data_IF_858575558795
#
_entry.id   IF_858575558795
#
_cell.length_a   1.000
_cell.length_b   1.000
_cell.length_c   1.000
_cell.angle_alpha   90.00
_cell.angle_beta   90.00
_cell.angle_gamma   90.00
#
_symmetry.space_group_name_H-M   'P 1'
#
loop_
_entity.id
_entity.type
_entity.pdbx_description
1 polymer ?
#
# COMPACT_ATOMS: atom_id res chain seq x y z
N UNK A 1 1.61 25.18 -2.96
CA UNK A 1 2.46 23.71 -3.49
C UNK A 1 1.60 22.71 -2.05
N UNK A 2 0.58 22.00 -3.00
CA UNK A 2 -0.03 21.32 -1.98
C UNK A 2 0.43 20.10 -1.31
N UNK A 3 0.58 20.48 -0.01
CA UNK A 3 1.00 19.58 0.89
C UNK A 3 1.03 18.20 0.99
N UNK A 4 0.11 17.37 0.30
CA UNK A 4 -0.35 16.53 -0.18
C UNK A 4 -0.26 15.50 -1.04
N UNK A 5 0.23 15.69 -1.86
CA UNK A 5 1.20 14.95 -3.22
C UNK A 5 2.42 14.28 -3.04
N UNK A 6 2.32 12.46 -3.84
CA UNK A 6 3.48 12.13 -3.97
C UNK A 6 4.31 13.00 -4.99
N UNK A 7 6.03 13.13 -4.95
CA UNK A 7 6.62 13.43 -6.01
C UNK A 7 6.96 11.92 -7.17
N UNK A 8 6.37 12.12 -8.36
CA UNK A 8 7.07 11.61 -9.19
C UNK A 8 8.14 10.29 -8.76
N UNK A 9 9.07 10.98 -8.13
CA UNK A 9 10.71 9.90 -7.47
C UNK A 9 9.64 8.85 -6.14
N UNK A 10 8.79 9.40 -5.76
CA UNK A 10 7.82 9.04 -4.61
C UNK A 10 7.16 7.81 -4.75
N UNK A 11 6.06 7.59 -5.98
CA UNK A 11 5.50 6.86 -6.93
C UNK A 11 6.17 5.91 -7.44
N UNK A 12 7.41 5.96 -8.38
CA UNK A 12 8.67 5.16 -8.98
C UNK A 12 8.95 4.05 -7.49
N UNK A 13 9.65 4.47 -6.61
CA UNK A 13 9.69 4.32 -5.60
C UNK A 13 9.01 2.94 -4.75
N UNK A 14 7.59 3.39 -4.72
CA UNK A 14 6.44 2.61 -4.20
C UNK A 14 6.48 1.36 -5.53
N UNK A 15 6.35 1.77 -7.02
CA UNK A 15 5.79 0.91 -7.73
C UNK A 15 7.09 -0.05 -7.94
N UNK A 16 8.70 0.40 -7.98
CA UNK A 16 9.62 -0.15 -7.97
C UNK A 16 9.52 -1.80 -6.88
N UNK A 17 9.10 -1.31 -5.32
CA UNK A 17 9.28 -1.39 -3.89
C UNK A 17 7.93 -2.54 -4.46
N UNK A 18 6.95 -2.81 -4.69
CA UNK A 18 5.95 -3.19 -5.21
C UNK A 18 6.13 -4.57 -6.00
N UNK A 19 6.87 -4.29 -7.31
CA UNK A 19 6.96 -4.86 -8.28
C UNK A 19 8.09 -5.89 -8.36
N UNK A 20 8.98 -5.49 -7.66
CA UNK A 20 10.43 -6.09 -6.93
C UNK A 20 10.07 -7.47 -5.44
N UNK A 21 8.90 -7.00 -5.03
CA UNK A 21 8.00 -8.16 -4.27
C UNK A 21 7.81 -8.51 -4.97
N UNK A 22 6.56 -8.52 -5.60
CA UNK A 22 5.62 -9.38 -6.84
C UNK A 22 6.37 -10.37 -7.42
N UNK A 23 8.09 -10.02 -7.95
CA UNK A 23 8.89 -10.87 -8.67
C UNK A 23 9.86 -11.63 -7.68
N UNK A 24 9.96 -11.28 -6.37
CA UNK A 24 10.38 -12.02 -5.54
C UNK A 24 9.56 -13.29 -4.78
N UNK A 25 8.17 -12.87 -4.99
CA UNK A 25 7.14 -13.96 -4.80
C UNK A 25 7.22 -14.73 -6.12
N UNK A 26 7.06 -14.77 -7.15
CA UNK A 26 6.74 -14.79 -8.06
C UNK A 26 7.95 -15.87 -8.89
N UNK A 27 9.21 -15.81 -8.26
CA UNK A 27 10.54 -16.88 -8.04
C UNK A 27 10.23 -17.80 -7.10
N UNK A 28 9.30 -17.46 -6.09
CA UNK A 28 9.77 -18.52 -4.79
C UNK A 28 10.19 -18.06 -3.40
N UNK A 29 11.07 -17.22 -3.72
CA UNK A 29 12.35 -16.64 -3.05
C UNK A 29 11.67 -15.82 -1.70
N UNK A 30 10.15 -15.53 -1.70
CA UNK A 30 9.97 -14.39 -0.75
C UNK A 30 9.74 -15.03 0.74
N UNK A 31 10.85 -14.72 2.04
CA UNK A 31 10.62 -15.72 3.23
C UNK A 31 9.17 -15.38 3.96
N UNK A 32 8.95 -16.43 4.36
CA UNK A 32 7.64 -16.40 5.40
C UNK A 32 7.92 -17.25 6.93
N UNK A 33 7.63 -16.92 7.46
CA UNK A 33 7.76 -17.76 8.87
C UNK A 33 8.48 -18.91 8.96
N UNK A 34 8.98 -19.78 8.31
CA UNK A 34 9.58 -20.96 8.32
C UNK A 34 10.17 -21.47 7.14
N UNK A 35 9.74 -20.97 5.62
CA UNK A 35 10.25 -21.05 4.87
C UNK A 35 10.04 -20.34 3.48
N UNK A 36 10.04 -19.96 2.43
CA UNK A 36 9.68 -18.88 1.23
C UNK A 36 7.99 -19.96 0.71
N UNK A 37 7.40 -18.52 0.17
CA UNK A 37 6.18 -18.65 -0.36
C UNK A 37 6.78 -19.23 -1.77
N UNK A 38 5.62 -20.39 -1.97
CA UNK A 38 5.53 -21.14 -2.96
C UNK A 38 5.91 -20.06 -4.50
N UNK A 39 6.78 -20.23 -5.20
CA UNK A 39 6.58 -19.50 -6.65
C UNK A 39 5.05 -19.46 -7.29
N UNK A 40 4.71 -18.31 -7.44
CA UNK A 40 3.56 -18.11 -8.50
C UNK A 40 3.59 -17.76 -9.84
N UNK A 41 2.77 -18.83 -10.82
CA UNK A 41 2.46 -18.48 -11.96
C UNK A 41 1.63 -17.07 -12.72
N UNK A 42 2.05 -16.23 -13.49
CA UNK A 42 1.20 -15.27 -13.85
C UNK A 42 1.21 -14.20 -12.84
N UNK A 43 2.15 -14.21 -12.24
CA UNK A 43 1.79 -12.48 -11.30
C UNK A 43 2.47 -11.47 -12.54
N UNK A 44 1.60 -10.56 -12.41
CA UNK A 44 1.39 -9.22 -13.88
C UNK A 44 2.68 -8.58 -13.09
N UNK A 45 2.70 -7.90 -13.54
CA UNK A 45 3.72 -6.48 -13.32
C UNK A 45 2.60 -5.07 -12.86
N UNK A 46 2.61 -4.57 -11.87
CA UNK A 46 1.73 -3.51 -11.57
C UNK A 46 2.08 -2.41 -12.05
N UNK A 47 1.17 -1.52 -12.33
CA UNK A 47 1.31 -0.11 -12.68
C UNK A 47 0.48 0.90 -11.87
N UNK A 48 1.22 2.55 -11.89
CA UNK A 48 0.89 2.83 -10.57
C UNK A 48 -0.47 3.93 -11.36
N UNK A 49 -1.54 4.17 -10.57
CA UNK A 49 -2.56 4.75 -11.19
C UNK A 49 -3.19 6.16 -10.08
N UNK A 50 -2.91 7.41 -11.31
CA UNK A 50 -2.81 8.77 -10.70
C UNK A 50 -4.83 8.84 -10.35
N UNK A 51 -5.70 7.67 -10.84
CA UNK A 51 -7.07 8.35 -11.08
C UNK A 51 -6.95 7.72 -8.98
N UNK A 52 -6.67 5.88 -9.03
CA UNK A 52 -6.58 5.87 -7.90
C UNK A 52 -5.65 6.25 -6.62
N UNK A 53 -4.63 6.83 -7.06
CA UNK A 53 -4.03 7.74 -5.90
C UNK A 53 -4.93 8.53 -5.40
N UNK A 54 -5.68 9.63 -6.23
CA UNK A 54 -6.61 10.49 -6.21
C UNK A 54 -7.69 9.98 -4.81
N UNK A 55 -8.24 8.88 -5.71
CA UNK A 55 -9.55 8.03 -4.39
C UNK A 55 -8.99 7.85 -3.42
N UNK A 56 -7.74 7.66 -2.86
CA UNK A 56 -7.13 7.22 -1.60
C UNK A 56 -6.40 8.44 -0.80
N UNK A 57 -6.55 9.52 -1.68
CA UNK A 57 -6.03 11.03 -1.07
C UNK A 57 -7.93 11.51 -0.80
N UNK A 58 -8.60 11.50 -1.25
CA UNK A 58 -9.74 11.97 -0.52
C UNK A 58 -10.47 11.16 0.43
N UNK A 59 -9.86 9.53 0.51
CA UNK A 59 -10.63 8.99 1.59
C UNK A 59 -9.47 9.28 2.70
N UNK A 60 -8.06 9.65 3.00
CA UNK A 60 -6.96 9.59 3.85
C UNK A 60 -7.41 11.02 4.25
N UNK A 61 -7.92 11.55 3.82
CA UNK A 61 -8.26 13.70 4.31
C UNK A 61 -9.30 13.60 5.49
N UNK A 62 -10.63 12.74 5.09
CA UNK A 62 -11.21 11.86 6.58
C UNK A 62 -10.84 12.02 7.79
N UNK A 63 -9.44 11.51 7.72
CA UNK A 63 -8.88 11.21 9.23
C UNK A 63 -9.69 9.43 9.74
N UNK A 64 -10.20 9.15 9.19
CA UNK A 64 -10.98 7.61 9.68
C UNK A 64 -10.25 7.00 10.62
N UNK A 65 -8.71 6.48 10.78
CA UNK A 65 -7.89 5.63 11.06
C UNK A 65 -8.24 4.41 10.48
N UNK A 66 -9.01 4.06 9.30
CA UNK A 66 -8.94 2.79 9.77
C UNK A 66 -9.38 2.31 7.68
N UNK A 67 -9.22 1.45 7.55
CA UNK A 67 -9.75 1.04 6.17
C UNK A 67 -10.96 0.81 5.37
N UNK A 68 -11.55 1.78 4.69
CA UNK A 68 -12.35 2.30 4.03
C UNK A 68 -13.18 1.39 2.98
N UNK A 69 -12.27 1.47 2.17
CA UNK A 69 -12.50 1.35 0.51
C UNK A 69 -12.48 -0.12 0.12
N UNK A 70 -12.62 -1.28 1.15
CA UNK A 70 -12.31 -2.70 1.18
C UNK A 70 -13.31 -3.31 0.42
N UNK A 71 -14.39 -2.67 0.35
CA UNK A 71 -15.25 -3.31 -0.96
C UNK A 71 -15.15 -3.50 -1.79
N UNK A 72 -14.27 -2.11 -2.31
CA UNK A 72 -14.00 -1.91 -3.99
C UNK A 72 -12.62 -2.06 -4.36
N UNK A 73 -12.41 -2.23 -3.37
CA UNK A 73 -10.19 -2.40 -3.67
C UNK A 73 -10.11 -3.57 -2.84
N UNK A 74 -9.04 -4.01 -2.89
CA UNK A 74 -7.55 -4.56 -2.20
C UNK A 74 -7.06 -3.11 -1.20
N UNK A 75 -7.31 -3.05 0.18
CA UNK A 75 -6.39 -2.20 0.91
C UNK A 75 -5.88 -2.61 1.97
N UNK A 76 -4.40 -1.75 1.91
CA UNK A 76 -3.92 -1.58 2.94
C UNK A 76 -3.54 -0.08 3.84
N UNK A 77 -4.06 0.17 4.79
CA UNK A 77 -4.31 0.79 5.66
C UNK A 77 -3.25 1.06 6.95
N UNK A 78 -2.18 2.42 7.25
CA UNK A 78 -1.51 2.36 8.13
C UNK A 78 -1.65 3.67 8.87
N UNK A 79 -1.83 3.45 10.30
CA UNK A 79 -1.99 4.94 11.08
C UNK A 79 -0.31 4.75 11.79
N UNK A 80 0.33 5.71 11.34
CA UNK A 80 1.45 5.85 12.27
C UNK A 80 1.81 6.99 13.29
N UNK A 81 1.46 6.88 14.64
CA UNK A 81 1.94 7.81 15.52
C UNK A 81 3.72 8.64 15.68
N UNK A 82 4.16 9.04 16.12
CA UNK A 82 5.39 9.91 16.10
C UNK A 82 5.80 9.99 17.51
N UNK A 83 4.87 9.33 18.45
CA UNK A 83 5.25 9.06 20.11
C UNK A 83 5.57 7.22 20.17
N UNK A 84 4.92 6.90 19.06
CA UNK A 84 4.87 5.31 19.64
C UNK A 84 6.28 4.46 19.04
N UNK A 85 7.46 4.43 19.53
CA UNK A 85 8.47 3.26 19.59
C UNK A 85 8.30 2.25 18.75
N UNK A 86 7.33 1.64 17.55
CA UNK A 86 7.19 0.86 17.34
C UNK A 86 5.38 0.67 18.12
N UNK A 87 4.82 1.12 16.32
CA UNK A 87 3.56 0.16 16.57
C UNK A 87 4.41 -0.91 15.74
N UNK A 88 4.35 -2.09 16.26
CA UNK A 88 4.18 -3.63 15.45
C UNK A 88 3.76 -3.28 14.22
N UNK A 89 4.16 -3.28 13.51
CA UNK A 89 3.73 -3.93 12.02
C UNK A 89 3.24 -4.95 12.12
N UNK A 90 1.79 -5.10 12.75
CA UNK A 90 0.98 -6.60 12.60
C UNK A 90 1.01 -6.71 11.31
N UNK A 91 1.80 -7.47 11.03
CA UNK A 91 1.96 -7.68 9.57
C UNK A 91 0.89 -7.39 8.63
N UNK A 92 1.10 -6.21 7.99
CA UNK A 92 0.04 -5.79 6.77
C UNK A 92 -0.11 -6.62 5.81
N UNK A 93 -1.10 -7.48 5.72
CA UNK A 93 -1.62 -8.34 4.85
C UNK A 93 -0.57 -7.94 3.35
N UNK A 94 0.42 -8.66 3.08
CA UNK A 94 1.20 -8.52 1.85
C UNK A 94 0.14 -9.28 0.86
N UNK A 95 -0.84 -9.74 0.97
CA UNK A 95 -2.23 -9.99 0.12
C UNK A 95 -2.73 -9.10 -1.19
N UNK A 96 -2.98 -8.18 -1.06
CA UNK A 96 -3.21 -7.04 -1.82
C UNK A 96 -2.40 -7.14 -2.71
N UNK A 97 -0.76 -6.75 -2.42
CA UNK A 97 -0.02 -6.29 -2.91
C UNK A 97 0.74 -7.35 -3.80
N UNK A 98 0.48 -8.57 -3.69
CA UNK A 98 1.03 -9.86 -4.07
C UNK A 98 -0.22 -10.72 -4.99
N UNK A 99 -1.27 -10.02 -5.12
CA UNK A 99 -2.41 -10.40 -5.78
C UNK A 99 -2.20 -10.76 -7.34
N UNK A 100 -2.03 -11.92 -7.44
CA UNK A 100 -1.70 -12.00 -9.25
C UNK A 100 -2.02 -11.45 -10.41
N UNK A 101 -3.63 -11.02 -10.33
CA UNK A 101 -4.29 -10.43 -11.08
C UNK A 101 -4.32 -9.07 -11.12
N UNK A 102 -3.84 -8.31 -9.84
CA UNK A 102 -4.02 -6.57 -9.60
C UNK A 102 -3.37 -6.12 -10.70
N UNK A 103 -3.06 -5.52 -11.17
CA UNK A 103 -2.72 -4.37 -12.44
C UNK A 103 -2.31 -3.38 -12.40
N UNK A 104 -3.03 -2.76 -11.10
CA UNK A 104 -3.09 -1.41 -10.78
C UNK A 104 -3.03 -0.82 -9.66
N UNK A 105 -2.67 0.17 -9.18
CA UNK A 105 -2.82 0.02 -7.51
C UNK A 105 -2.16 1.90 -7.65
N UNK A 106 -2.98 2.29 -6.30
CA UNK A 106 -2.16 3.73 -6.21
C UNK A 106 -2.12 4.03 -4.71
N UNK A 107 -1.55 5.04 -4.24
CA UNK A 107 -1.05 5.24 -2.67
C UNK A 107 -1.45 6.64 -2.50
N UNK A 108 -1.51 7.08 -1.05
CA UNK A 108 -1.30 8.28 -0.65
C UNK A 108 -1.22 8.55 1.06
N UNK A 109 -0.88 9.62 1.56
CA UNK A 109 -0.46 9.52 2.92
C UNK A 109 -1.44 10.80 3.40
N UNK A 110 -1.62 10.64 4.61
CA UNK A 110 -1.70 12.01 5.33
C UNK A 110 -1.47 12.30 6.65
N UNK A 111 -0.35 13.59 6.59
CA UNK A 111 -0.20 14.04 8.09
C UNK A 111 -1.08 14.75 9.07
N UNK A 112 -0.70 14.31 9.90
CA UNK A 112 -1.59 16.02 10.91
C UNK A 112 -3.10 15.21 11.58
N UNK A 113 -3.43 14.19 11.37
CA UNK A 113 -4.75 13.47 12.00
C UNK A 113 -4.74 13.44 13.49
N UNK A 114 -6.10 13.53 13.91
CA UNK A 114 -6.32 13.58 15.34
C UNK A 114 -5.27 14.59 16.15
N UNK A 115 -5.15 16.13 15.68
CA UNK A 115 -4.43 16.91 16.42
C UNK A 115 -2.84 16.98 16.10
N UNK A 116 -2.44 16.49 15.26
CA UNK A 116 -1.13 16.09 14.63
C UNK A 116 -0.13 15.09 15.68
N UNK A 117 -1.02 14.23 15.96
CA UNK A 117 -1.00 12.83 16.85
C UNK A 117 -0.36 11.37 15.44
N UNK A 118 -1.15 12.07 14.41
CA UNK A 118 -0.98 10.37 13.53
C UNK A 118 -0.71 11.03 12.26
N UNK A 119 0.26 10.03 11.11
CA UNK A 119 -0.10 9.78 10.06
C UNK A 119 -0.80 9.18 9.76
N UNK A 120 -1.54 9.10 8.44
CA UNK A 120 -2.37 8.14 7.51
C UNK A 120 -1.53 7.37 6.58
N UNK A 121 -1.44 6.40 5.99
CA UNK A 121 -0.71 6.16 4.66
C UNK A 121 -1.52 4.88 4.29
N UNK A 122 -2.34 4.86 2.83
CA UNK A 122 -2.99 3.64 2.30
C UNK A 122 -2.90 3.72 1.48
N UNK A 123 -2.59 2.15 0.75
CA UNK A 123 -2.53 2.05 -0.92
C UNK A 123 -3.96 1.31 -0.88
N UNK A 124 -4.22 1.42 -2.17
CA UNK A 124 -5.68 0.92 -2.92
C UNK A 124 -5.08 0.11 -4.05
N UNK A 125 -5.44 -1.02 -4.32
CA UNK A 125 -5.70 -2.26 -5.31
C UNK A 125 -6.49 -2.64 -6.49
N UNK A 126 -6.46 -2.89 -7.57
CA UNK A 126 -7.76 -3.18 -8.40
C UNK A 126 -7.87 -4.68 -8.33
N UNK A 127 -9.13 -5.04 -7.83
CA UNK A 127 -9.89 -6.77 -8.03
C UNK A 127 -10.54 -6.99 -9.11
N UNK A 128 -9.84 -7.66 -9.93
CA UNK A 128 -10.13 -8.42 -11.29
C UNK A 128 -10.49 -9.44 -11.24
#
# INVERSE_FOLDING_TARGET
MDQNYFTDNVRETLLTAHNELRRTVAEGNQPNHQRTLPPAKNMYELQYDCDMEKEVKEEIEKCSGQATLLEQYGQNFLVGSPISNGSELHLKPIDPMVHAKTLRFGCGYKGDCNNNADIHISCIYNLE
#
